data_IF_100147631716
#
_entry.id   IF_100147631716
#
_cell.length_a   1.000
_cell.length_b   1.000
_cell.length_c   1.000
_cell.angle_alpha   90.00
_cell.angle_beta   90.00
_cell.angle_gamma   90.00
#
_symmetry.space_group_name_H-M   'P 1'
#
loop_
_entity.id
_entity.type
_entity.pdbx_description
1 polymer ?
#
# COMPACT_ATOMS: atom_id res chain seq x y z
N UNK A 1 -4.00 20.94 -14.11
CA UNK A 1 -2.84 21.36 -14.31
C UNK A 1 -2.98 22.18 -15.39
N UNK A 2 -2.33 23.39 -16.02
CA UNK A 2 -2.47 23.95 -17.47
C UNK A 2 -1.00 23.42 -18.59
N UNK A 3 -1.62 22.25 -19.16
CA UNK A 3 -0.34 21.96 -19.96
C UNK A 3 0.32 23.19 -20.67
N UNK A 4 -0.65 24.11 -21.30
CA UNK A 4 0.21 25.35 -21.93
C UNK A 4 1.32 26.20 -21.52
N UNK A 5 1.15 26.23 -19.82
CA UNK A 5 1.85 27.08 -19.30
C UNK A 5 2.96 26.03 -18.98
N UNK A 6 2.69 25.00 -19.19
CA UNK A 6 3.70 23.80 -18.63
C UNK A 6 5.06 24.04 -19.97
N UNK A 7 4.27 23.80 -21.16
CA UNK A 7 5.32 23.89 -22.24
C UNK A 7 5.88 24.93 -22.67
N UNK A 8 5.42 26.26 -21.94
CA UNK A 8 5.70 27.13 -22.39
C UNK A 8 7.08 27.36 -21.46
N UNK A 9 7.09 27.05 -20.58
CA UNK A 9 8.37 26.95 -19.43
C UNK A 9 9.22 26.33 -19.77
N UNK A 10 8.62 25.65 -20.12
CA UNK A 10 9.78 24.15 -20.83
C UNK A 10 10.74 24.79 -22.19
N UNK A 11 10.15 26.13 -22.87
CA UNK A 11 10.77 26.47 -24.16
C UNK A 11 11.53 28.07 -23.56
N UNK A 12 11.09 28.17 -22.40
CA UNK A 12 11.82 29.56 -21.77
C UNK A 12 13.12 29.43 -20.75
N UNK A 13 12.93 28.35 -20.21
CA UNK A 13 13.80 27.84 -19.26
C UNK A 13 14.86 27.06 -20.11
N UNK A 14 16.36 27.24 -20.11
CA UNK A 14 17.01 26.61 -20.05
C UNK A 14 17.88 25.20 -19.52
N UNK A 15 17.98 25.58 -18.14
CA UNK A 15 18.35 24.73 -17.38
C UNK A 15 17.15 23.97 -16.11
N UNK A 16 17.50 22.77 -16.25
CA UNK A 16 16.71 22.02 -15.08
C UNK A 16 17.35 20.77 -14.25
N UNK A 17 17.19 20.46 -13.39
CA UNK A 17 17.93 20.23 -12.28
C UNK A 17 17.49 18.36 -12.65
N UNK A 18 16.18 18.38 -12.83
CA UNK A 18 15.74 16.82 -12.85
C UNK A 18 14.92 16.71 -14.24
N UNK A 19 15.29 15.67 -14.65
CA UNK A 19 14.55 15.00 -16.36
C UNK A 19 13.55 13.88 -15.47
N UNK A 20 12.31 13.47 -15.72
CA UNK A 20 11.55 12.29 -15.30
C UNK A 20 10.74 12.43 -16.58
N UNK A 21 10.82 10.49 -16.89
CA UNK A 21 10.59 10.23 -17.85
C UNK A 21 9.06 8.99 -17.30
N UNK A 22 8.15 9.48 -17.81
CA UNK A 22 6.61 8.14 -16.89
C UNK A 22 6.36 9.51 -15.80
N UNK A 23 5.08 9.36 -15.87
CA UNK A 23 4.14 10.27 -15.16
C UNK A 23 2.94 8.92 -13.97
N UNK A 24 3.79 7.83 -13.86
CA UNK A 24 3.39 6.89 -12.90
C UNK A 24 3.17 7.21 -11.46
N UNK A 25 3.03 5.96 -10.20
CA UNK A 25 3.41 6.73 -8.86
C UNK A 25 4.83 7.26 -9.08
N UNK A 26 5.85 6.09 -9.25
CA UNK A 26 7.18 5.72 -8.97
C UNK A 26 7.82 7.72 -9.67
N UNK A 27 7.50 8.12 -10.87
CA UNK A 27 7.68 9.13 -11.55
C UNK A 27 7.26 10.54 -10.99
N UNK A 28 5.92 10.51 -10.89
CA UNK A 28 4.82 11.34 -10.06
C UNK A 28 5.68 11.65 -8.23
N UNK A 29 6.23 10.74 -7.62
CA UNK A 29 6.35 10.34 -6.15
C UNK A 29 7.93 11.15 -6.06
N UNK A 30 8.88 11.04 -7.26
CA UNK A 30 10.14 11.73 -7.89
C UNK A 30 10.11 13.00 -7.80
N UNK A 31 9.38 12.99 -8.50
CA UNK A 31 8.82 14.67 -9.17
C UNK A 31 9.00 15.64 -8.14
N UNK A 32 7.99 14.97 -7.30
CA UNK A 32 7.43 15.60 -5.96
C UNK A 32 8.59 15.88 -5.02
N UNK A 33 9.07 14.68 -4.58
CA UNK A 33 10.30 15.27 -3.66
C UNK A 33 11.37 15.44 -4.19
N UNK A 34 11.41 15.62 -5.67
CA UNK A 34 12.66 16.41 -5.71
C UNK A 34 12.23 18.28 -5.87
N UNK A 35 11.64 18.29 -6.04
CA UNK A 35 10.37 19.58 -6.58
C UNK A 35 10.12 20.44 -4.84
N UNK A 36 10.33 19.44 -3.80
CA UNK A 36 9.74 20.17 -2.24
C UNK A 36 11.18 20.31 -1.77
N UNK A 37 12.09 19.54 -2.50
CA UNK A 37 13.86 20.25 -2.33
C UNK A 37 14.31 21.64 -2.84
N UNK A 38 13.35 21.84 -3.52
CA UNK A 38 13.83 23.44 -4.27
C UNK A 38 14.75 22.82 -5.65
N UNK A 39 14.68 21.91 -6.23
CA UNK A 39 14.83 21.71 -7.78
C UNK A 39 13.99 22.27 -8.36
N UNK A 40 14.60 22.18 -9.91
CA UNK A 40 14.01 22.24 -11.14
C UNK A 40 13.60 21.36 -11.66
N UNK A 41 12.32 21.23 -11.73
CA UNK A 41 12.14 19.24 -12.24
C UNK A 41 11.31 19.07 -13.44
N UNK A 42 11.51 19.15 -14.26
CA UNK A 42 10.62 18.55 -15.65
C UNK A 42 10.03 16.91 -15.51
N UNK A 43 8.58 16.88 -15.72
CA UNK A 43 8.14 15.41 -15.34
C UNK A 43 7.52 15.41 -17.04
N UNK A 44 7.79 14.51 -18.09
CA UNK A 44 6.94 14.14 -18.79
C UNK A 44 6.24 12.68 -18.97
N UNK A 45 5.02 12.17 -19.75
CA UNK A 45 4.25 11.40 -20.14
C UNK A 45 4.03 10.91 -21.49
N UNK A 46 3.57 10.37 -21.81
CA UNK A 46 3.44 10.00 -23.19
C UNK A 46 1.65 9.66 -23.38
N UNK A 47 1.60 9.51 -22.24
CA UNK A 47 -0.24 9.50 -22.31
C UNK A 47 -0.66 10.42 -21.02
N UNK A 48 -1.17 9.82 -20.51
CA UNK A 48 -2.12 10.61 -18.92
C UNK A 48 -1.29 10.16 -18.25
N UNK A 49 -1.85 10.93 -16.72
CA UNK A 49 -0.64 10.31 -15.68
C UNK A 49 -1.79 9.45 -14.94
N UNK A 50 -0.53 8.37 -14.02
CA UNK A 50 -1.11 7.21 -14.02
C UNK A 50 -1.65 6.30 -14.55
N UNK A 51 -1.91 6.27 -15.99
CA UNK A 51 -2.53 5.55 -17.15
C UNK A 51 -1.77 4.22 -17.16
N UNK A 52 -0.34 3.67 -16.73
CA UNK A 52 0.16 2.62 -16.70
C UNK A 52 -0.63 1.64 -15.51
N UNK A 53 0.76 1.19 -15.28
CA UNK A 53 0.65 0.14 -14.16
C UNK A 53 -0.38 0.72 -12.83
N UNK A 54 0.20 2.01 -12.16
CA UNK A 54 -0.25 2.78 -11.37
C UNK A 54 -1.82 3.02 -11.38
N UNK A 55 -2.83 3.09 -12.70
CA UNK A 55 -3.96 2.73 -12.07
C UNK A 55 -4.78 1.64 -12.07
N UNK A 56 -3.64 0.25 -12.22
CA UNK A 56 -4.26 -1.21 -12.68
C UNK A 56 -3.92 -2.18 -11.71
N UNK A 57 -3.59 -1.19 -10.79
CA UNK A 57 -3.78 -2.23 -9.26
C UNK A 57 -4.70 -3.07 -8.53
N UNK A 58 -4.47 -3.84 -7.67
CA UNK A 58 -5.59 -4.19 -6.54
C UNK A 58 -6.16 -2.93 -5.78
N UNK A 59 -5.86 -1.85 -5.89
CA UNK A 59 -5.66 -0.37 -5.29
C UNK A 59 -5.81 -0.66 -3.77
N UNK A 60 -5.13 -1.68 -3.11
CA UNK A 60 -4.71 -1.56 -1.71
C UNK A 60 -2.78 -1.56 -1.52
N UNK A 61 -3.35 -1.03 -0.36
CA UNK A 61 -1.91 -0.50 0.67
C UNK A 61 -1.39 -1.45 1.31
N UNK A 62 -0.75 -2.90 1.02
CA UNK A 62 -0.90 -3.66 2.13
C UNK A 62 1.01 -4.12 2.08
N UNK A 63 1.23 -4.48 3.81
CA UNK A 63 2.61 -4.69 4.18
C UNK A 63 3.02 -5.96 3.58
N UNK A 64 2.34 -6.94 2.58
CA UNK A 64 2.65 -8.02 2.12
C UNK A 64 2.82 -9.41 3.33
N UNK A 65 1.89 -9.79 3.96
CA UNK A 65 2.17 -10.31 5.28
C UNK A 65 2.61 -11.97 4.35
N UNK A 66 2.13 -12.16 3.02
CA UNK A 66 2.52 -13.26 2.65
C UNK A 66 4.20 -13.11 2.61
N UNK A 67 5.20 -12.35 2.36
CA UNK A 67 6.41 -12.42 2.25
C UNK A 67 6.89 -12.64 3.60
N UNK A 68 6.19 -12.45 4.55
CA UNK A 68 6.73 -13.33 6.45
C UNK A 68 6.88 -14.62 5.66
N UNK A 69 6.23 -15.52 4.98
CA UNK A 69 6.49 -16.53 5.06
C UNK A 69 7.75 -17.61 4.23
N UNK A 70 8.13 -15.99 3.70
CA UNK A 70 9.64 -15.88 2.71
C UNK A 70 10.54 -15.95 3.63
N UNK A 71 10.60 -15.20 4.78
CA UNK A 71 11.59 -14.93 5.33
C UNK A 71 12.19 -13.28 5.29
N UNK A 72 11.50 -12.90 4.01
CA UNK A 72 11.49 -11.22 3.46
C UNK A 72 11.33 -10.27 4.77
N UNK A 73 12.11 -9.95 5.92
CA UNK A 73 11.47 -9.49 6.87
C UNK A 73 11.72 -7.84 6.54
N UNK A 74 12.73 -7.31 5.14
CA UNK A 74 12.87 -5.91 5.25
C UNK A 74 11.72 -5.58 4.74
N UNK A 75 11.90 -6.63 3.65
CA UNK A 75 10.39 -5.45 2.82
C UNK A 75 8.94 -5.67 3.55
N UNK A 76 9.07 -6.48 4.03
CA UNK A 76 7.53 -6.48 5.25
C UNK A 76 7.92 -5.59 6.42
N UNK A 77 8.48 -4.85 6.64
CA UNK A 77 9.01 -4.10 7.48
C UNK A 77 8.90 -2.60 6.77
N UNK A 78 9.34 -2.38 5.65
CA UNK A 78 9.41 -1.05 4.67
C UNK A 78 8.07 -0.90 4.01
N UNK A 79 7.35 -1.98 4.03
CA UNK A 79 5.80 -2.25 3.24
C UNK A 79 5.20 -1.86 4.45
N UNK A 80 5.47 -1.74 5.45
CA UNK A 80 4.72 -1.56 6.60
C UNK A 80 4.72 -0.19 7.09
N UNK A 81 5.92 0.24 7.11
CA UNK A 81 6.27 1.70 7.65
C UNK A 81 5.69 2.33 6.41
N UNK A 82 5.84 2.17 5.46
CA UNK A 82 5.50 3.49 4.38
C UNK A 82 3.77 3.13 3.98
N UNK A 83 3.27 1.86 4.45
CA UNK A 83 1.60 2.40 5.07
C UNK A 83 1.23 3.06 5.95
N UNK A 84 1.88 2.36 7.17
CA UNK A 84 1.57 3.84 8.01
C UNK A 84 1.59 5.53 7.71
N UNK A 85 2.99 5.70 6.91
CA UNK A 85 3.04 7.33 6.33
C UNK A 85 2.25 7.46 5.20
N UNK A 86 1.80 6.50 4.48
CA UNK A 86 0.79 6.91 3.42
C UNK A 86 -0.95 7.52 4.20
N UNK A 87 -1.21 6.41 4.96
CA UNK A 87 -2.47 7.15 6.07
C UNK A 87 -2.32 8.03 6.59
N UNK A 88 -0.85 8.76 6.99
CA UNK A 88 -0.95 10.12 7.88
C UNK A 88 -0.84 10.99 6.46
N UNK A 89 -0.18 11.05 5.56
CA UNK A 89 0.12 11.77 4.37
C UNK A 89 -1.00 12.44 3.57
N UNK A 90 -2.14 11.14 3.45
CA UNK A 90 -2.77 11.11 2.58
C UNK A 90 -4.32 10.53 3.10
N UNK A 91 -4.86 10.74 4.05
CA UNK A 91 -5.77 10.53 4.91
C UNK A 91 -7.63 10.35 4.13
N UNK A 92 -7.17 11.36 3.14
CA UNK A 92 -8.61 11.48 2.58
C UNK A 92 -8.75 10.51 1.53
N UNK A 93 -7.27 10.27 0.79
CA UNK A 93 -7.27 8.86 -0.12
C UNK A 93 -7.08 7.78 0.18
N UNK A 94 -6.69 7.08 1.77
CA UNK A 94 -5.69 5.82 2.18
C UNK A 94 -6.63 5.42 3.19
N UNK A 95 -6.94 4.60 3.50
CA UNK A 95 -8.10 4.64 4.29
C UNK A 95 -7.85 3.08 4.85
N UNK A 96 -8.09 2.71 6.40
CA UNK A 96 -7.71 1.69 6.99
C UNK A 96 -8.85 0.65 6.27
N UNK A 97 -8.50 -0.88 6.26
CA UNK A 97 -9.62 -1.94 5.34
C UNK A 97 -9.21 -2.97 6.37
N UNK A 98 -10.57 -3.82 7.09
CA UNK A 98 -10.01 -4.98 7.60
C UNK A 98 -9.98 -6.49 6.88
N UNK A 99 -8.97 -7.04 6.92
CA UNK A 99 -9.01 -8.52 6.07
C UNK A 99 -9.43 -9.33 7.18
N UNK A 100 -10.36 -10.86 6.19
CA UNK A 100 -10.56 -11.85 7.46
C UNK A 100 -9.71 -12.90 6.47
N UNK A 101 -9.08 -13.54 7.36
CA UNK A 101 -8.39 -14.41 6.67
C UNK A 101 -8.98 -15.95 8.13
N UNK A 102 -9.68 -16.79 7.16
CA UNK A 102 -10.05 -17.96 7.59
C UNK A 102 -9.64 -19.12 7.94
N UNK A 103 -9.51 -19.96 9.12
CA UNK A 103 -8.42 -20.35 9.56
C UNK A 103 -9.51 -22.21 9.53
N UNK A 104 -9.20 -23.27 9.27
CA UNK A 104 -9.95 -24.15 9.05
C UNK A 104 -10.00 -25.55 10.05
N UNK A 105 -9.01 -25.60 10.92
CA UNK A 105 -8.85 -26.15 11.90
C UNK A 105 -7.44 -25.95 12.82
N UNK A 106 -7.60 -26.28 14.00
CA UNK A 106 -6.53 -25.53 15.14
C UNK A 106 -5.02 -25.36 15.12
N UNK A 107 -4.75 -26.14 14.04
CA UNK A 107 -2.85 -25.92 13.64
C UNK A 107 -2.73 -24.72 12.99
N UNK A 108 -3.76 -24.45 11.55
CA UNK A 108 -3.72 -23.55 10.74
C UNK A 108 -4.23 -22.11 11.38
N UNK A 109 -4.67 -22.72 12.51
CA UNK A 109 -5.65 -21.26 13.33
C UNK A 109 -4.20 -20.65 14.31
N UNK A 110 -3.54 -21.14 14.75
CA UNK A 110 -1.87 -21.20 16.09
C UNK A 110 -1.23 -20.38 14.52
N UNK A 111 -1.13 -21.14 13.30
CA UNK A 111 0.01 -20.53 12.51
C UNK A 111 0.13 -19.37 11.58
N UNK A 112 -1.65 -19.06 11.82
CA UNK A 112 -2.04 -17.70 11.36
C UNK A 112 -1.89 -16.40 12.71
N UNK A 113 -1.88 -16.95 13.89
CA UNK A 113 -2.13 -16.29 15.19
C UNK A 113 -0.32 -16.01 15.46
N UNK A 114 0.45 -17.26 15.64
CA UNK A 114 1.71 -16.52 15.34
C UNK A 114 2.45 -15.58 13.90
N UNK A 115 2.06 -16.01 12.91
CA UNK A 115 2.39 -15.06 11.75
C UNK A 115 1.90 -13.59 11.99
N UNK A 116 0.67 -13.55 12.28
CA UNK A 116 -0.15 -11.94 12.58
C UNK A 116 0.20 -11.68 13.10
N UNK A 117 0.49 -11.94 14.79
CA UNK A 117 1.10 -11.00 15.94
C UNK A 117 2.78 -10.69 15.20
N UNK A 118 3.49 -11.92 14.86
CA UNK A 118 4.98 -11.46 14.20
C UNK A 118 4.48 -10.08 12.85
N UNK A 119 3.53 -10.05 12.31
CA UNK A 119 3.40 -8.79 11.25
C UNK A 119 2.57 -7.71 12.56
N UNK A 120 2.09 -7.55 12.92
CA UNK A 120 1.65 -6.69 14.29
C UNK A 120 2.73 -6.17 14.65
N UNK A 121 3.51 -6.76 15.35
CA UNK A 121 4.69 -6.12 16.25
C UNK A 121 6.01 -5.94 14.95
N UNK A 122 5.99 -6.18 13.52
CA UNK A 122 6.80 -5.63 13.20
C UNK A 122 6.21 -4.33 12.80
N UNK A 123 4.80 -4.09 12.52
CA UNK A 123 4.80 -3.03 12.35
C UNK A 123 4.65 -1.77 13.31
N UNK A 124 5.11 -1.84 14.44
CA UNK A 124 5.80 -1.29 15.21
C UNK A 124 4.54 0.03 15.55
N UNK A 125 4.91 1.26 16.09
CA UNK A 125 3.95 2.55 16.23
C UNK A 125 3.39 3.04 14.78
N UNK A 126 3.35 2.19 13.76
CA UNK A 126 3.16 3.01 12.90
C UNK A 126 1.52 1.86 12.29
N UNK A 127 1.22 0.63 13.11
CA UNK A 127 0.39 -0.06 13.06
C UNK A 127 -0.86 0.65 12.93
N UNK A 128 -1.98 -0.01 12.10
CA UNK A 128 -3.36 0.46 12.32
C UNK A 128 -4.13 0.05 13.07
N UNK A 129 -4.30 -1.02 13.43
CA UNK A 129 -5.49 -1.72 14.14
C UNK A 129 -4.40 -3.24 14.66
N UNK A 130 -4.69 -3.53 15.70
CA UNK A 130 -4.18 -5.12 16.46
C UNK A 130 -5.12 -6.15 15.39
N UNK A 131 -4.24 -7.23 15.24
CA UNK A 131 -5.44 -8.25 14.84
C UNK A 131 -5.99 -9.05 16.00
N UNK A 132 -7.32 -9.12 15.76
CA UNK A 132 -8.56 -9.84 16.56
C UNK A 132 -8.69 -10.99 16.04
N UNK A 133 -8.58 -12.15 16.96
CA UNK A 133 -9.12 -13.66 16.68
C UNK A 133 -10.84 -13.26 16.59
N UNK A 134 -11.57 -14.08 15.70
CA UNK A 134 -12.63 -13.52 15.48
C UNK A 134 -13.30 -15.70 14.98
N UNK A 135 -14.79 -15.39 16.00
CA UNK A 135 -15.13 -16.99 15.99
C UNK A 135 -15.88 -17.59 14.37
N UNK A 136 -15.88 -18.42 14.72
CA UNK A 136 -17.06 -18.84 13.27
C UNK A 136 -17.94 -18.13 12.88
N UNK A 137 -19.53 -17.50 14.16
CA UNK A 137 -20.11 -17.21 13.71
C UNK A 137 -20.17 -15.67 13.09
N UNK A 138 -18.94 -15.11 13.63
CA UNK A 138 -18.73 -13.59 13.36
C UNK A 138 -17.90 -13.85 12.20
N UNK A 139 -17.41 -14.72 11.45
CA UNK A 139 -16.86 -14.85 10.00
C UNK A 139 -17.88 -14.95 9.33
N UNK A 140 -18.97 -15.55 9.56
CA UNK A 140 -20.19 -15.97 8.57
C UNK A 140 -21.19 -14.76 8.84
N UNK A 141 -21.15 -14.03 9.84
CA UNK A 141 -21.87 -12.55 9.93
C UNK A 141 -20.71 -11.35 8.73
N UNK A 142 -19.79 -11.68 9.31
CA UNK A 142 -19.09 -10.57 8.11
C UNK A 142 -18.97 -11.25 6.90
N UNK A 143 -19.07 -12.51 6.50
CA UNK A 143 -18.80 -13.10 4.98
C UNK A 143 -20.28 -13.57 4.47
N UNK A 144 -21.27 -13.33 4.37
CA UNK A 144 -22.06 -14.45 4.26
C UNK A 144 -22.21 -15.52 3.32
N UNK A 145 -21.48 -15.29 2.55
CA UNK A 145 -21.14 -16.03 1.34
C UNK A 145 -20.07 -17.26 1.77
N UNK A 146 -19.57 -17.21 2.62
CA UNK A 146 -18.23 -17.68 3.19
C UNK A 146 -18.27 -19.08 3.41
N UNK A 147 -18.12 -20.57 2.75
CA UNK A 147 -18.58 -21.65 3.19
C UNK A 147 -17.95 -22.29 4.07
N UNK A 148 -18.79 -22.42 5.08
CA UNK A 148 -19.19 -22.84 6.69
C UNK A 148 -18.30 -24.48 6.56
N UNK A 149 -17.95 -24.93 5.68
CA UNK A 149 -17.52 -26.37 5.57
C UNK A 149 -16.22 -25.85 6.18
N UNK A 150 -15.95 -27.01 7.13
CA UNK A 150 -14.87 -26.86 7.93
C UNK A 150 -14.08 -25.18 7.91
N UNK A 151 -14.89 -24.33 8.25
CA UNK A 151 -14.72 -22.82 9.16
C UNK A 151 -14.18 -23.74 10.39
N UNK A 152 -13.28 -22.82 10.92
CA UNK A 152 -12.73 -23.41 12.36
C UNK A 152 -12.84 -21.67 13.43
N UNK A 153 -13.12 -20.64 12.04
CA UNK A 153 -12.86 -19.47 12.59
C UNK A 153 -12.24 -18.49 11.81
N UNK A 154 -11.07 -17.03 12.41
CA UNK A 154 -10.23 -16.55 11.32
C UNK A 154 -9.69 -15.73 12.46
N UNK A 155 -9.16 -14.25 12.00
CA UNK A 155 -8.57 -13.57 12.28
C UNK A 155 -9.27 -12.11 11.30
#
# INVERSE_FOLDING_TARGET
MDRSKGLGRLASESLWDFLIIGGGATGLGAALDAASRGHRVVLIDSLDFASGTSSRSTKLVHGGVRYLKQGNLSLVRGALRERGLLLKNAPHLVKPLSFIIPSRHWPERTYFASGLKFYDWLAGGLGIHKTRSISQSEAIASIPCLKSEKLYGGF
#
